data_IF_368736677150
#
_entry.id   IF_368736677150
#
_cell.length_a   1.000
_cell.length_b   1.000
_cell.length_c   1.000
_cell.angle_alpha   90.00
_cell.angle_beta   90.00
_cell.angle_gamma   90.00
#
_symmetry.space_group_name_H-M   'P 1'
#
loop_
_entity.id
_entity.type
_entity.pdbx_description
1 polymer ?
#
# COMPACT_ATOMS: atom_id res chain seq x y z
N UNK A 1 19.70 17.79 15.45
CA UNK A 1 19.79 16.47 15.15
C UNK A 1 18.19 16.03 16.33
N UNK A 2 17.08 15.46 15.40
CA UNK A 2 16.10 14.57 16.45
C UNK A 2 16.45 13.73 16.88
N UNK A 3 15.37 13.41 17.69
CA UNK A 3 15.91 12.56 18.99
C UNK A 3 15.90 10.97 18.20
N UNK A 4 16.78 10.16 18.27
CA UNK A 4 16.99 8.37 17.67
C UNK A 4 15.84 8.22 18.27
N UNK A 5 14.59 7.61 17.39
CA UNK A 5 13.56 6.77 17.54
C UNK A 5 13.51 5.13 17.47
N UNK A 6 13.05 3.87 17.96
CA UNK A 6 13.18 2.61 17.73
C UNK A 6 11.54 2.61 17.28
N UNK A 7 11.56 2.48 15.78
CA UNK A 7 10.36 2.22 15.10
C UNK A 7 10.25 0.74 14.14
N UNK A 8 8.82 0.28 14.91
CA UNK A 8 8.51 -1.05 13.94
C UNK A 8 7.45 -0.65 12.49
N UNK A 9 8.25 -1.24 12.11
CA UNK A 9 7.09 -1.45 10.61
C UNK A 9 6.97 -2.48 10.37
N UNK A 10 5.37 -2.90 10.61
CA UNK A 10 5.04 -4.10 10.15
C UNK A 10 4.41 -4.41 8.51
N UNK A 11 4.77 -5.23 8.39
CA UNK A 11 4.65 -5.71 6.62
C UNK A 11 6.13 -5.34 6.18
N UNK A 12 7.05 -4.84 6.91
CA UNK A 12 8.32 -4.08 6.41
C UNK A 12 9.20 -4.46 5.69
N UNK A 13 9.28 -6.28 4.71
CA UNK A 13 9.68 -6.23 4.03
C UNK A 13 8.62 -6.22 2.64
N UNK A 14 7.60 -5.95 2.88
CA UNK A 14 6.72 -5.97 1.39
C UNK A 14 6.76 -4.88 0.48
N UNK A 15 6.20 -4.33 -0.75
CA UNK A 15 6.17 -3.11 -1.38
C UNK A 15 6.71 -1.91 -0.65
N UNK A 16 5.64 -1.17 -0.05
CA UNK A 16 5.79 0.32 0.46
C UNK A 16 6.49 -0.12 2.14
N UNK A 17 6.21 -0.49 2.84
CA UNK A 17 7.37 -1.54 3.65
C UNK A 17 8.76 -1.00 3.59
N UNK A 18 9.19 -2.21 2.94
CA UNK A 18 10.57 -1.92 2.58
C UNK A 18 11.17 -0.62 1.97
N UNK A 19 10.25 0.28 1.22
CA UNK A 19 10.62 1.63 1.10
C UNK A 19 10.71 2.56 2.19
N UNK A 20 10.02 2.18 3.17
CA UNK A 20 9.36 3.00 4.17
C UNK A 20 10.59 2.94 5.41
N UNK A 21 11.06 1.37 5.57
CA UNK A 21 12.36 0.94 6.28
C UNK A 21 13.38 1.63 5.88
N UNK A 22 13.64 1.62 4.79
CA UNK A 22 15.14 2.26 3.93
C UNK A 22 14.78 3.73 4.39
N UNK A 23 14.22 3.98 4.50
CA UNK A 23 14.05 5.87 4.47
C UNK A 23 14.32 6.12 6.39
N UNK A 24 13.69 5.04 6.92
CA UNK A 24 13.54 5.58 8.29
C UNK A 24 14.56 4.99 8.70
N UNK A 25 15.75 4.22 8.03
CA UNK A 25 17.48 3.70 8.62
C UNK A 25 17.88 5.00 7.92
N UNK A 26 17.63 5.53 6.96
CA UNK A 26 18.38 6.67 6.29
C UNK A 26 18.73 8.21 7.46
N UNK A 27 17.05 8.19 7.65
CA UNK A 27 16.75 9.56 8.74
C UNK A 27 17.78 9.12 9.63
N UNK A 28 18.21 7.90 10.22
CA UNK A 28 18.76 7.82 11.53
C UNK A 28 18.17 6.72 12.84
N UNK A 29 16.90 7.02 12.60
CA UNK A 29 16.48 6.12 13.36
C UNK A 29 16.57 4.17 13.32
N UNK A 30 16.31 3.65 14.46
CA UNK A 30 15.99 2.58 14.96
C UNK A 30 15.27 1.42 13.90
N UNK A 31 15.19 1.13 13.52
CA UNK A 31 14.17 0.36 12.64
C UNK A 31 13.61 -1.27 12.87
N UNK A 32 12.92 -1.36 13.23
CA UNK A 32 12.56 -2.93 13.58
C UNK A 32 11.39 -3.13 11.92
N UNK A 33 12.28 -4.17 11.05
CA UNK A 33 10.89 -4.15 10.30
C UNK A 33 10.68 -6.05 10.40
N UNK A 34 9.18 -5.92 10.69
CA UNK A 34 8.43 -7.37 10.83
C UNK A 34 7.58 -7.66 10.08
N UNK A 35 7.76 -8.90 9.42
CA UNK A 35 7.12 -9.32 8.36
C UNK A 35 6.96 -10.98 8.48
N UNK A 36 5.93 -11.83 7.63
CA UNK A 36 5.91 -13.23 8.10
C UNK A 36 6.51 -13.80 6.20
N UNK A 37 6.72 -12.83 5.60
CA UNK A 37 6.87 -13.35 4.11
C UNK A 37 5.79 -13.75 3.17
N UNK A 38 4.96 -13.76 3.89
CA UNK A 38 3.66 -14.57 2.95
C UNK A 38 3.20 -13.50 1.98
N UNK A 39 3.28 -12.05 1.84
CA UNK A 39 3.51 -12.09 0.03
C UNK A 39 4.76 -10.97 -0.01
N UNK A 40 5.34 -10.90 0.43
CA UNK A 40 6.73 -9.96 0.22
C UNK A 40 7.32 -11.16 0.25
N UNK A 41 9.03 -10.28 0.07
CA UNK A 41 10.49 -11.19 -0.24
C UNK A 41 11.37 -10.39 0.74
N UNK A 42 12.10 -11.43 0.80
CA UNK A 42 13.13 -10.95 2.29
C UNK A 42 14.76 -10.21 0.79
N UNK A 43 14.69 -10.56 -0.15
CA UNK A 43 15.11 -9.24 -0.72
C UNK A 43 15.08 -7.87 -0.98
N UNK A 44 13.78 -7.72 -0.74
CA UNK A 44 13.61 -6.00 -0.73
C UNK A 44 14.24 -5.21 0.86
N UNK A 45 14.54 -6.05 1.32
CA UNK A 45 15.35 -5.12 2.83
C UNK A 45 16.87 -5.81 2.84
N UNK A 46 16.86 -6.88 2.05
CA UNK A 46 18.21 -7.39 1.73
C UNK A 46 19.56 -6.49 1.70
N UNK A 47 19.90 -5.19 1.20
CA UNK A 47 20.38 -3.93 1.61
C UNK A 47 20.40 -3.23 2.69
N UNK A 48 19.49 -3.71 3.50
CA UNK A 48 19.26 -3.15 4.84
C UNK A 48 19.91 -3.90 6.13
N UNK A 49 19.87 -4.79 5.90
CA UNK A 49 20.21 -6.10 6.81
C UNK A 49 21.93 -6.15 7.35
N UNK A 50 22.65 -5.75 7.20
CA UNK A 50 24.21 -4.94 7.56
C UNK A 50 23.90 -3.33 8.27
N UNK A 51 23.07 -2.81 8.19
CA UNK A 51 22.96 -1.48 8.79
C UNK A 51 22.86 -1.96 10.43
N UNK A 52 23.50 -0.84 10.98
CA UNK A 52 23.53 -1.03 12.97
C UNK A 52 22.26 -0.68 13.33
N UNK A 53 21.88 0.00 12.76
CA UNK A 53 19.82 0.36 13.15
C UNK A 53 19.08 0.01 12.31
N UNK A 54 18.95 -1.14 11.50
CA UNK A 54 17.87 -2.31 11.62
C UNK A 54 17.99 -3.73 11.65
N UNK A 55 16.56 -4.27 12.34
CA UNK A 55 16.69 -4.81 12.87
C UNK A 55 15.52 -5.84 11.52
N UNK A 56 15.37 -7.14 11.61
CA UNK A 56 14.10 -7.83 11.02
C UNK A 56 13.98 -9.14 11.57
N UNK A 57 12.52 -9.16 11.66
CA UNK A 57 11.78 -10.28 13.06
C UNK A 57 10.80 -10.90 11.79
N UNK A 58 11.06 -12.16 11.82
CA UNK A 58 10.34 -13.02 10.78
C UNK A 58 9.25 -12.99 11.88
N UNK A 59 7.71 -12.66 11.79
CA UNK A 59 7.01 -12.78 12.86
C UNK A 59 5.56 -13.06 11.66
N UNK A 60 4.29 -13.32 12.05
CA UNK A 60 2.95 -12.91 11.91
C UNK A 60 2.26 -12.19 12.73
N UNK A 61 2.10 -10.75 12.36
CA UNK A 61 1.33 -9.93 12.97
C UNK A 61 -0.10 -10.43 13.80
N UNK A 62 -0.58 -11.47 13.44
CA UNK A 62 -1.71 -12.04 14.00
C UNK A 62 -1.68 -12.74 15.09
N UNK A 63 -0.24 -13.03 15.51
CA UNK A 63 -0.01 -13.57 16.85
C UNK A 63 0.63 -12.44 18.07
N UNK A 64 0.30 -12.62 19.16
CA UNK A 64 1.07 -11.48 20.14
C UNK A 64 2.68 -11.56 19.94
N UNK A 65 3.17 -10.27 19.66
CA UNK A 65 4.46 -9.63 19.87
C UNK A 65 4.52 -8.63 21.02
N UNK A 66 5.97 -9.02 21.82
CA UNK A 66 6.18 -7.44 22.71
C UNK A 66 7.49 -7.17 22.41
N UNK A 67 7.23 -5.84 22.27
CA UNK A 67 8.54 -5.15 21.70
C UNK A 67 8.39 -3.77 22.45
N UNK A 68 9.60 -2.70 22.67
CA UNK A 68 9.54 -1.62 22.90
C UNK A 68 9.80 -0.83 22.10
N UNK A 69 8.97 0.17 21.57
CA UNK A 69 9.27 1.01 20.33
C UNK A 69 8.86 2.42 20.51
N UNK A 70 9.08 3.53 20.38
CA UNK A 70 8.47 4.80 20.41
C UNK A 70 7.22 5.06 18.70
N UNK A 71 7.60 4.54 18.31
CA UNK A 71 6.34 4.56 16.75
C UNK A 71 6.26 3.48 15.91
N UNK A 72 4.91 3.34 15.58
CA UNK A 72 4.35 1.70 14.55
C UNK A 72 3.76 2.35 13.03
N UNK A 73 4.25 1.93 12.28
CA UNK A 73 3.71 1.96 10.87
C UNK A 73 3.14 0.55 10.82
N UNK A 74 1.64 0.06 10.73
CA UNK A 74 1.00 -1.27 10.34
C UNK A 74 0.65 -0.78 9.35
N UNK A 75 1.70 -1.80 8.11
CA UNK A 75 1.32 -1.85 7.13
C UNK A 75 1.14 -3.58 6.53
N UNK A 76 1.22 -4.12 7.72
CA UNK A 76 0.93 -5.66 7.10
C UNK A 76 -0.33 -6.07 6.42
N UNK A 77 -0.51 -6.29 5.45
CA UNK A 77 -1.74 -7.12 5.49
C UNK A 77 -1.54 -7.51 3.81
N UNK A 78 -2.26 -8.37 2.89
CA UNK A 78 -2.29 -8.45 1.42
C UNK A 78 -3.23 -7.83 1.21
N UNK A 79 -2.53 -6.78 0.22
CA UNK A 79 -2.76 -5.67 -0.30
C UNK A 79 -3.20 -5.46 -2.07
N UNK A 80 -3.04 -6.72 -2.69
CA UNK A 80 -3.22 -7.06 -4.03
C UNK A 80 -4.32 -7.77 -4.04
N UNK A 81 -5.25 -8.03 -5.17
CA UNK A 81 -6.78 -8.54 -5.77
C UNK A 81 -6.11 -10.32 -5.84
N UNK A 82 -5.17 -10.65 -6.31
CA UNK A 82 -4.53 -11.93 -6.14
C UNK A 82 -3.85 -12.48 -5.02
N UNK A 83 -3.47 -11.34 -4.18
CA UNK A 83 -3.05 -12.24 -2.88
C UNK A 83 -4.27 -11.98 -1.41
N UNK A 84 -5.06 -11.26 -1.66
CA UNK A 84 -6.09 -10.94 -0.55
C UNK A 84 -6.79 -12.20 -0.68
N UNK A 85 -7.31 -12.50 -1.99
CA UNK A 85 -8.35 -13.32 -2.42
C UNK A 85 -7.82 -14.57 -2.30
N UNK A 86 -6.74 -15.12 -2.28
CA UNK A 86 -6.12 -16.19 -2.09
C UNK A 86 -5.88 -16.96 -1.05
N UNK A 87 -5.92 -16.19 0.05
CA UNK A 87 -6.62 -16.54 1.16
C UNK A 87 -7.37 -15.23 2.30
N UNK A 88 -8.79 -15.69 2.01
CA UNK A 88 -9.29 -14.22 2.51
C UNK A 88 -9.69 -14.07 3.60
N UNK A 89 -9.69 -15.01 4.72
CA UNK A 89 -9.60 -15.67 5.83
C UNK A 89 -8.44 -14.73 6.42
N UNK A 90 -7.28 -15.20 6.34
CA UNK A 90 -6.35 -14.86 7.06
C UNK A 90 -6.19 -13.32 6.22
N UNK A 91 -6.35 -12.83 5.22
CA UNK A 91 -6.52 -11.41 4.61
C UNK A 91 -7.11 -10.89 6.44
N UNK A 92 -8.69 -11.09 6.00
CA UNK A 92 -9.57 -10.62 7.51
C UNK A 92 -8.71 -10.65 8.90
N UNK A 93 -8.12 -11.99 9.26
CA UNK A 93 -7.70 -12.36 10.52
C UNK A 93 -6.23 -11.18 10.23
N UNK A 94 -5.49 -10.76 9.61
CA UNK A 94 -4.40 -9.95 9.44
C UNK A 94 -4.80 -8.31 9.60
N UNK A 95 -5.73 -7.97 9.05
CA UNK A 95 -6.32 -6.80 8.92
C UNK A 95 -6.64 -6.40 10.73
N UNK A 96 -8.10 -7.02 11.37
CA UNK A 96 -8.25 -7.34 12.80
C UNK A 96 -7.81 -7.56 14.03
N UNK A 97 -7.21 -8.79 13.64
CA UNK A 97 -6.30 -9.15 15.15
C UNK A 97 -5.33 -8.60 14.44
N UNK A 98 -4.06 -8.47 13.53
CA UNK A 98 -3.03 -7.56 13.65
C UNK A 98 -3.36 -6.10 14.14
N UNK A 99 -4.32 -5.15 13.60
CA UNK A 99 -4.61 -4.04 14.04
C UNK A 99 -4.50 -4.31 16.27
N UNK A 100 -5.31 -5.04 16.53
CA UNK A 100 -5.91 -5.58 18.01
C UNK A 100 -4.10 -5.93 18.28
N UNK A 101 -3.49 -6.60 18.01
CA UNK A 101 -2.09 -6.60 18.59
C UNK A 101 -1.41 -5.65 18.78
N UNK A 102 -1.00 -4.67 17.51
CA UNK A 102 -0.48 -3.49 17.17
C UNK A 102 -1.01 -2.54 18.41
N UNK A 103 -1.86 -1.84 18.17
CA UNK A 103 -2.73 -1.31 19.07
C UNK A 103 -2.65 -1.67 20.71
N UNK A 104 -2.51 -2.90 21.12
CA UNK A 104 -2.36 -3.44 22.26
C UNK A 104 -0.53 -2.97 22.86
N UNK A 105 0.12 -3.30 21.69
CA UNK A 105 1.62 -2.92 21.73
C UNK A 105 1.37 -1.08 21.94
N UNK A 106 0.95 -0.69 21.17
CA UNK A 106 0.95 0.71 21.00
C UNK A 106 0.86 1.70 22.09
N UNK A 107 -0.83 0.75 23.25
CA UNK A 107 -1.09 1.52 24.38
C UNK A 107 -0.02 1.12 25.45
N UNK A 108 0.78 -0.02 25.01
CA UNK A 108 1.37 -0.66 26.57
C UNK A 108 3.41 0.59 26.34
N UNK A 109 3.64 0.57 25.34
CA UNK A 109 4.30 1.42 25.17
C UNK A 109 4.59 3.00 24.80
N UNK A 110 3.10 3.63 24.73
CA UNK A 110 2.55 4.62 24.85
C UNK A 110 3.30 4.85 23.22
N UNK A 111 3.57 4.45 22.54
CA UNK A 111 3.77 4.68 20.89
C UNK A 111 2.72 5.32 19.79
N UNK A 112 3.10 6.07 19.04
CA UNK A 112 2.39 6.39 18.40
C UNK A 112 2.21 5.46 17.18
N UNK A 113 1.42 5.57 16.64
CA UNK A 113 0.36 4.23 15.58
C UNK A 113 0.05 5.03 14.80
N UNK A 114 0.77 4.22 13.31
CA UNK A 114 -0.37 4.46 12.11
C UNK A 114 -0.59 4.02 11.35
N UNK A 115 -1.94 3.49 10.77
CA UNK A 115 -2.60 2.35 10.21
C UNK A 115 -2.33 3.23 8.74
N UNK A 116 -1.90 1.93 8.23
CA UNK A 116 -2.14 1.75 6.15
C UNK A 116 -3.43 1.78 6.24
N UNK A 117 -4.48 2.58 5.85
CA UNK A 117 -5.70 1.93 5.42
C UNK A 117 -5.59 2.15 3.68
N UNK A 118 -6.59 2.60 2.81
CA UNK A 118 -6.76 2.37 2.09
C UNK A 118 -8.00 2.75 0.81
N UNK A 119 -7.80 3.02 -0.24
CA UNK A 119 -9.15 3.50 -1.09
C UNK A 119 -10.07 2.90 -1.01
N UNK A 120 -10.01 1.07 -1.12
CA UNK A 120 -10.70 0.21 -0.78
C UNK A 120 -11.87 0.27 -0.14
N UNK A 121 -12.30 0.91 1.21
CA UNK A 121 -12.77 1.52 2.59
C UNK A 121 -14.16 1.94 1.84
N UNK A 122 -14.14 2.56 0.76
CA UNK A 122 -14.85 3.78 -0.19
C UNK A 122 -15.54 2.95 -0.98
N UNK A 123 -15.33 1.07 -1.64
CA UNK A 123 -16.07 0.64 -2.84
C UNK A 123 -16.22 0.70 -3.89
N UNK A 124 -17.30 0.67 -4.55
CA UNK A 124 -17.55 1.29 -5.76
C UNK A 124 -18.15 2.72 -5.23
N UNK A 125 -17.54 3.71 -4.99
CA UNK A 125 -17.70 5.02 -5.21
C UNK A 125 -18.88 5.74 -6.04
N UNK A 126 -19.50 6.23 -5.34
CA UNK A 126 -20.84 7.64 -5.87
C UNK A 126 -20.39 8.93 -6.31
N UNK A 127 -19.66 9.14 -5.44
CA UNK A 127 -18.76 10.74 -5.06
C UNK A 127 -16.89 10.48 -5.62
N UNK A 128 -16.88 11.22 -6.29
CA UNK A 128 -15.79 11.68 -7.18
C UNK A 128 -15.50 13.13 -7.24
N UNK A 129 -14.25 13.20 -7.19
CA UNK A 129 -13.22 12.75 -6.15
C UNK A 129 -13.74 12.23 -5.05
N UNK A 130 -13.08 11.05 -4.32
CA UNK A 130 -13.34 10.97 -2.91
C UNK A 130 -12.53 11.37 -1.93
N UNK A 131 -13.61 12.27 -1.15
CA UNK A 131 -13.01 13.11 0.24
C UNK A 131 -13.04 11.91 1.38
N UNK A 132 -12.46 12.12 2.46
CA UNK A 132 -12.77 11.31 3.58
C UNK A 132 -13.59 11.20 4.37
N UNK A 133 -14.77 12.39 4.57
CA UNK A 133 -15.76 12.13 4.70
C UNK A 133 -16.68 11.74 4.17
N UNK A 134 -16.78 11.06 2.50
CA UNK A 134 -17.65 10.16 1.97
C UNK A 134 -17.51 8.55 3.04
N UNK A 135 -18.26 8.22 3.18
CA UNK A 135 -18.34 6.60 4.18
C UNK A 135 -18.35 5.29 3.46
N UNK A 136 -18.40 5.69 2.01
CA UNK A 136 -18.40 4.38 1.49
C UNK A 136 -19.14 3.30 0.66
N UNK A 137 -19.23 3.05 0.09
CA UNK A 137 -20.34 1.91 -0.48
C UNK A 137 -19.21 0.45 -0.94
N UNK A 138 -19.22 -0.61 0.06
CA UNK A 138 -18.15 -1.84 0.04
C UNK A 138 -19.42 -2.54 -0.01
N UNK A 139 -19.30 -3.45 -0.84
CA UNK A 139 -20.16 -4.94 -0.71
C UNK A 139 -19.64 -5.52 0.72
N UNK A 140 -20.27 -5.95 1.49
CA UNK A 140 -20.22 -6.82 2.77
C UNK A 140 -19.36 -8.04 2.32
N UNK A 141 -20.50 -9.02 1.17
CA UNK A 141 -20.14 -10.18 1.18
C UNK A 141 -19.43 -10.86 0.00
N UNK A 142 -18.74 -9.54 -1.11
CA UNK A 142 -18.67 -9.82 -2.09
C UNK A 142 -17.12 -10.72 -2.22
N UNK A 143 -16.44 -10.68 -3.20
CA UNK A 143 -15.08 -11.31 -3.61
C UNK A 143 -13.90 -10.51 -2.75
N UNK A 144 -14.16 -9.17 -2.73
CA UNK A 144 -13.37 -8.14 -2.11
C UNK A 144 -13.48 -7.97 -0.72
N UNK A 145 -14.78 -8.51 -0.05
CA UNK A 145 -15.17 -7.61 1.61
C UNK A 145 -14.04 -8.48 2.48
N UNK A 146 -13.31 -9.63 2.44
CA UNK A 146 -12.08 -9.79 2.84
C UNK A 146 -10.76 -8.37 3.31
N UNK A 147 -11.01 -7.79 2.05
CA UNK A 147 -9.90 -6.81 2.52
C UNK A 147 -10.85 -5.41 2.60
N UNK A 148 -11.31 -5.51 1.78
CA UNK A 148 -12.50 -3.73 2.27
C UNK A 148 -13.06 -3.69 3.51
N UNK A 149 -13.93 -5.01 3.79
CA UNK A 149 -14.44 -4.60 5.54
C UNK A 149 -13.06 -4.58 6.50
N UNK A 150 -11.91 -5.61 5.72
CA UNK A 150 -11.17 -5.98 7.13
C UNK A 150 -10.30 -4.74 7.54
N UNK A 151 -10.18 -3.39 6.39
CA UNK A 151 -9.32 -2.20 6.34
C UNK A 151 -10.57 -1.45 7.20
N UNK A 152 -12.16 -1.44 6.76
CA UNK A 152 -12.38 -0.53 7.21
C UNK A 152 -13.28 -0.94 9.26
N UNK A 153 -12.79 -2.26 9.45
CA UNK A 153 -12.67 -2.61 10.97
C UNK A 153 -11.36 -2.42 11.58
N UNK A 154 -10.35 -2.22 10.76
CA UNK A 154 -8.97 -1.61 11.51
C UNK A 154 -8.77 -0.36 11.94
N UNK A 155 -10.34 0.74 10.87
CA UNK A 155 -10.00 1.74 11.22
C UNK A 155 -10.70 2.09 12.14
N UNK A 156 -12.11 1.34 12.61
CA UNK A 156 -12.70 1.65 13.66
C UNK A 156 -12.00 1.01 15.01
N UNK A 157 -11.40 -0.11 14.81
CA UNK A 157 -10.62 -0.24 16.12
C UNK A 157 -9.55 0.72 16.82
N UNK A 158 -9.07 1.31 15.48
CA UNK A 158 -8.32 2.51 15.49
C UNK A 158 -8.81 3.84 16.47
N UNK A 159 -9.56 3.76 15.96
CA UNK A 159 -10.57 5.15 16.87
C UNK A 159 -11.23 5.27 18.11
N UNK A 160 -11.60 3.39 18.14
CA UNK A 160 -11.89 3.21 19.68
C UNK A 160 -11.13 3.18 20.38
N UNK A 161 -9.79 2.70 20.48
CA UNK A 161 -8.33 2.58 20.97
C UNK A 161 -8.43 3.56 20.82
N UNK A 162 -7.85 4.94 20.15
CA UNK A 162 -7.99 6.18 20.57
C UNK A 162 -8.87 6.65 21.66
N UNK A 163 -10.29 7.10 21.26
CA UNK A 163 -11.30 7.25 22.27
C UNK A 163 -11.36 6.57 23.65
N UNK A 164 -11.12 5.55 23.51
CA UNK A 164 -11.61 4.72 24.68
C UNK A 164 -9.60 4.35 25.68
N UNK A 165 -9.11 4.56 25.02
CA UNK A 165 -7.80 4.49 26.03
C UNK A 165 -6.57 5.37 25.41
N UNK A 166 -7.15 6.61 24.89
CA UNK A 166 -6.03 7.67 24.64
C UNK A 166 -4.79 7.20 24.04
N UNK A 167 -5.03 6.42 22.96
CA UNK A 167 -3.72 5.54 22.11
C UNK A 167 -3.74 6.89 20.77
N UNK A 168 -2.37 7.62 20.58
CA UNK A 168 -1.89 8.28 19.75
C UNK A 168 -1.81 7.70 18.46
N UNK A 169 -3.08 7.91 17.52
CA UNK A 169 -3.52 6.85 16.20
C UNK A 169 -3.03 8.22 15.33
N UNK A 170 -2.84 7.25 14.01
CA UNK A 170 -2.84 8.17 12.57
C UNK A 170 -3.68 7.30 11.36
N UNK A 171 -4.06 7.40 11.04
CA UNK A 171 -4.99 6.97 9.54
C UNK A 171 -4.78 7.33 8.24
N UNK A 172 -4.14 6.92 7.27
CA UNK A 172 -4.02 7.08 6.19
C UNK A 172 -4.86 6.34 4.91
N UNK A 173 -5.22 6.67 3.72
CA UNK A 173 -6.14 5.76 2.86
C UNK A 173 -5.26 6.10 1.69
N UNK A 174 -4.61 4.92 1.67
CA UNK A 174 -3.54 4.88 0.34
C UNK A 174 -4.32 4.30 -0.68
N UNK A 175 -4.60 5.30 -1.68
CA UNK A 175 -4.40 5.21 -3.38
C UNK A 175 -4.02 4.08 -3.78
N UNK A 176 -3.96 3.77 -5.67
CA UNK A 176 -3.24 2.99 -6.43
C UNK A 176 -1.76 3.78 -5.99
N UNK A 177 -0.95 2.73 -5.88
CA UNK A 177 0.66 2.89 -5.35
C UNK A 177 1.23 1.80 -6.75
N UNK A 178 2.35 2.64 -6.85
CA UNK A 178 3.46 2.01 -7.82
C UNK A 178 4.94 2.22 -7.95
N UNK A 179 5.27 1.02 -8.36
CA UNK A 179 7.40 1.62 -8.07
C UNK A 179 8.00 0.32 -8.21
N UNK A 180 9.20 0.55 -8.17
CA UNK A 180 10.37 -0.64 -7.76
C UNK A 180 9.81 -1.42 -6.41
N UNK A 181 10.08 -2.77 -6.49
CA UNK A 181 9.34 -3.51 -5.24
C UNK A 181 8.36 -4.01 -5.68
N UNK A 182 7.14 -3.66 -6.35
CA UNK A 182 5.94 -4.46 -6.99
C UNK A 182 5.85 -5.08 -7.62
N UNK A 183 5.13 -6.38 -6.58
CA UNK A 183 5.37 -7.62 -6.87
C UNK A 183 4.83 -8.02 -8.71
N UNK A 184 6.04 -8.69 -9.16
CA UNK A 184 5.61 -8.69 -11.09
C UNK A 184 4.32 -9.47 -10.95
N UNK A 185 3.54 -10.19 -10.43
CA UNK A 185 2.47 -11.09 -10.63
C UNK A 185 1.37 -10.38 -9.45
N UNK A 186 1.28 -9.14 -8.91
CA UNK A 186 0.36 -9.19 -8.09
C UNK A 186 -0.84 -8.61 -8.35
N UNK A 187 -1.02 -8.61 -9.84
CA UNK A 187 -2.67 -8.38 -10.57
C UNK A 187 -3.29 -7.13 -10.86
N UNK A 188 -2.48 -6.29 -10.41
CA UNK A 188 -2.46 -4.59 -11.05
C UNK A 188 -2.06 -4.33 -12.01
N UNK A 189 -2.71 -3.81 -13.13
CA UNK A 189 -2.29 -3.39 -14.41
C UNK A 189 -0.94 -2.51 -14.80
N UNK A 190 -0.72 -1.76 -13.73
CA UNK A 190 0.73 -1.39 -13.86
C UNK A 190 2.07 -3.12 -14.31
N UNK A 191 2.08 -3.72 -12.98
CA UNK A 191 2.95 -4.62 -13.35
C UNK A 191 2.10 -5.62 -14.17
N UNK A 192 0.89 -6.00 -14.40
CA UNK A 192 0.84 -6.62 -16.09
C UNK A 192 1.33 -5.79 -17.36
N UNK A 193 0.94 -4.63 -16.96
CA UNK A 193 1.38 -3.95 -18.84
C UNK A 193 3.21 -3.86 -19.00
N UNK A 194 3.87 -4.03 -17.46
CA UNK A 194 5.03 -3.71 -17.56
C UNK A 194 5.61 -4.70 -17.58
N UNK A 195 4.95 -6.27 -16.70
CA UNK A 195 5.87 -7.35 -17.69
C UNK A 195 5.18 -8.33 -19.11
N UNK A 196 4.22 -7.80 -19.13
CA UNK A 196 3.57 -8.35 -20.77
C UNK A 196 4.14 -7.49 -21.41
N UNK A 197 4.48 -6.42 -21.76
CA UNK A 197 5.45 -5.21 -22.61
C UNK A 197 6.92 -5.76 -22.81
N UNK A 198 7.68 -6.29 -21.33
CA UNK A 198 9.05 -6.60 -21.32
C UNK A 198 8.87 -8.47 -22.09
N UNK A 199 8.06 -8.85 -21.87
CA UNK A 199 8.03 -9.87 -22.55
C UNK A 199 7.36 -10.09 -23.54
N UNK A 200 6.99 -9.42 -24.21
CA UNK A 200 6.21 -9.34 -25.80
C UNK A 200 5.21 -10.14 -26.26
N UNK A 201 4.77 -9.92 -25.09
CA UNK A 201 3.26 -10.36 -24.26
C UNK A 201 2.20 -9.62 -24.77
N UNK A 202 1.02 -9.73 -25.81
CA UNK A 202 -0.40 -9.06 -25.49
C UNK A 202 -0.59 -8.10 -24.14
N UNK A 203 -0.82 -6.96 -24.35
CA UNK A 203 -1.16 -6.02 -23.19
C UNK A 203 -3.02 -6.41 -23.10
N UNK A 204 -3.31 -7.05 -21.74
CA UNK A 204 -4.66 -6.76 -21.42
C UNK A 204 -5.19 -5.94 -20.92
N UNK A 205 -6.14 -5.38 -21.63
CA UNK A 205 -6.71 -4.18 -21.21
C UNK A 205 -8.48 -4.96 -21.24
N UNK A 206 -8.97 -4.56 -19.81
CA UNK A 206 -10.31 -5.11 -19.22
C UNK A 206 -11.14 -4.25 -19.59
N UNK A 207 -12.28 -4.29 -19.98
CA UNK A 207 -13.21 -3.17 -21.08
C UNK A 207 -12.68 -2.69 -21.87
N UNK A 208 -13.19 -1.10 -22.31
CA UNK A 208 -13.17 -0.47 -23.24
C UNK A 208 -11.76 0.17 -23.27
N UNK A 209 -11.00 0.07 -21.94
CA UNK A 209 -9.80 0.82 -21.60
C UNK A 209 -10.33 2.30 -21.42
N UNK A 210 -11.43 2.84 -21.33
CA UNK A 210 -11.84 4.41 -21.26
C UNK A 210 -12.17 4.63 -19.76
N UNK A 211 -12.05 3.33 -18.75
CA UNK A 211 -11.95 3.46 -17.46
C UNK A 211 -10.65 4.46 -16.70
N UNK A 212 -10.92 4.97 -16.08
CA UNK A 212 -9.76 6.13 -15.10
C UNK A 212 -9.63 5.26 -14.05
N UNK A 213 -8.37 5.72 -13.59
CA UNK A 213 -7.51 5.54 -12.39
C UNK A 213 -6.51 6.30 -12.08
N UNK A 214 -6.09 6.76 -11.22
CA UNK A 214 -4.85 8.17 -10.61
C UNK A 214 -3.95 6.75 -9.97
N UNK A 215 -2.66 7.30 -10.15
CA UNK A 215 -1.63 6.41 -9.84
C UNK A 215 -0.53 7.17 -9.14
N UNK A 216 -0.13 7.19 -7.95
CA UNK A 216 0.88 7.39 -6.99
C UNK A 216 1.86 6.97 -6.73
N UNK A 217 2.98 7.48 -7.12
CA UNK A 217 4.49 6.94 -6.95
C UNK A 217 5.13 6.72 -5.65
N UNK A 218 5.01 5.63 -5.27
CA UNK A 218 6.13 5.22 -3.49
C UNK A 218 6.42 5.77 -3.16
N UNK A 219 7.19 7.05 -3.95
CA UNK A 219 8.35 8.07 -2.83
C UNK A 219 7.12 8.95 -2.19
N UNK A 220 6.70 9.07 -3.35
CA UNK A 220 5.79 10.25 -2.74
C UNK A 220 4.55 9.80 -1.74
N UNK A 221 4.60 8.67 -1.08
CA UNK A 221 3.40 7.76 -0.71
C UNK A 221 3.85 7.98 0.72
N UNK A 222 5.33 7.26 0.20
CA UNK A 222 6.31 7.34 1.58
C UNK A 222 6.27 8.30 2.29
N UNK A 223 7.05 9.34 1.74
CA UNK A 223 7.00 10.93 2.15
C UNK A 223 5.53 11.14 3.04
N UNK A 224 4.00 11.45 2.19
CA UNK A 224 3.10 11.25 3.03
C UNK A 224 2.97 10.54 4.45
N UNK A 225 3.32 9.38 4.58
CA UNK A 225 2.95 8.41 5.64
C UNK A 225 4.04 9.25 6.80
N UNK A 226 5.03 9.23 6.20
CA UNK A 226 5.90 10.05 7.38
C UNK A 226 5.80 11.38 7.78
N UNK A 227 5.17 12.27 7.24
CA UNK A 227 4.70 13.43 7.19
C UNK A 227 3.41 13.74 8.47
N UNK A 228 2.36 12.40 8.02
CA UNK A 228 1.11 12.21 8.73
C UNK A 228 1.96 11.34 9.86
N UNK A 229 2.98 10.64 10.56
CA UNK A 229 3.61 10.57 11.84
C UNK A 229 4.24 11.44 12.40
N UNK A 230 4.56 12.66 11.95
CA UNK A 230 5.01 13.63 12.47
C UNK A 230 4.60 14.97 12.67
N UNK A 231 3.26 15.13 11.86
CA UNK A 231 2.47 15.48 12.33
C UNK A 231 1.93 15.84 13.63
N UNK A 232 0.82 17.03 14.11
CA UNK A 232 0.60 17.88 15.24
C UNK A 232 -0.36 16.41 16.22
N UNK A 233 0.14 17.01 17.30
CA UNK A 233 -0.94 16.00 18.37
C UNK A 233 -2.21 16.33 17.98
N UNK A 234 -3.20 15.46 18.11
CA UNK A 234 -4.29 15.23 18.23
C UNK A 234 -4.66 15.60 16.89
N UNK A 235 -4.23 15.47 15.38
CA UNK A 235 -4.75 14.98 13.99
C UNK A 235 -4.71 14.04 13.97
N UNK A 236 -6.05 12.70 13.96
CA UNK A 236 -5.57 11.35 13.50
C UNK A 236 -5.98 11.33 12.63
N UNK A 237 -6.52 12.08 11.30
CA UNK A 237 -6.99 11.79 10.00
C UNK A 237 -8.50 10.87 10.11
N UNK A 238 -8.68 10.36 9.29
CA UNK A 238 -8.07 9.68 7.96
C UNK A 238 -7.67 10.44 7.08
N UNK A 239 -6.48 10.42 6.21
CA UNK A 239 -6.07 11.12 5.27
C UNK A 239 -5.42 10.71 3.71
N UNK A 240 -6.61 10.98 2.62
CA UNK A 240 -6.17 10.60 1.58
C UNK A 240 -4.72 11.04 1.34
N UNK A 241 -3.90 10.06 0.62
CA UNK A 241 -2.31 9.74 -0.06
C UNK A 241 -2.60 9.16 -1.29
N UNK A 242 -2.49 9.52 -2.44
CA UNK A 242 -3.00 9.38 -3.94
C UNK A 242 -2.31 11.00 -4.96
N UNK A 243 -2.34 10.27 -5.99
CA UNK A 243 -2.30 11.51 -7.22
C UNK A 243 -3.52 12.00 -7.11
N UNK A 244 -3.87 12.84 -7.97
CA UNK A 244 -5.41 13.20 -8.25
C UNK A 244 -5.53 13.10 -9.37
N UNK A 245 -4.18 13.09 -10.47
CA UNK A 245 -4.19 13.08 -12.04
C UNK A 245 -5.09 12.09 -12.56
N UNK A 246 -5.68 11.89 -13.15
CA UNK A 246 -6.39 10.41 -14.00
C UNK A 246 -5.68 10.37 -15.16
N UNK A 247 -6.06 8.87 -15.47
CA UNK A 247 -5.26 8.36 -16.65
C UNK A 247 -6.50 7.55 -17.30
N UNK A 248 -6.91 7.24 -18.62
CA UNK A 248 -7.27 6.19 -18.84
C UNK A 248 -6.50 4.84 -19.00
N UNK A 249 -7.10 3.72 -18.36
CA UNK A 249 -6.51 2.74 -19.07
C UNK A 249 -5.32 2.42 -20.48
N UNK A 250 -6.20 2.53 -21.26
CA UNK A 250 -5.63 2.64 -22.68
C UNK A 250 -4.20 3.56 -22.74
N UNK A 251 -4.32 5.15 -22.28
CA UNK A 251 -3.43 5.88 -22.19
C UNK A 251 -1.99 5.62 -21.33
N UNK A 252 -2.59 4.53 -19.95
CA UNK A 252 -1.48 4.05 -19.55
C UNK A 252 -0.68 2.77 -20.30
N UNK A 253 -1.82 1.69 -20.96
CA UNK A 253 -1.10 0.89 -21.97
C UNK A 253 0.00 1.17 -23.05
N UNK A 254 -0.37 2.62 -23.62
CA UNK A 254 0.33 3.22 -24.95
C UNK A 254 1.49 4.11 -23.97
N UNK A 255 1.53 4.39 -23.16
CA UNK A 255 2.79 5.08 -22.00
C UNK A 255 3.82 3.96 -21.67
N UNK A 256 3.23 2.91 -21.55
CA UNK A 256 3.79 1.39 -21.02
C UNK A 256 4.45 1.09 -22.26
N UNK A 257 4.34 0.74 -23.51
CA UNK A 257 4.51 0.30 -24.68
C UNK A 257 5.47 1.65 -25.37
N UNK A 258 5.31 2.68 -24.81
CA UNK A 258 6.35 3.82 -25.57
C UNK A 258 7.39 3.55 -24.48
N UNK A 259 7.39 3.57 -23.31
CA UNK A 259 8.62 3.38 -22.54
C UNK A 259 9.18 2.21 -22.64
N UNK A 260 8.92 0.99 -22.59
CA UNK A 260 9.31 0.10 -23.25
C UNK A 260 10.01 -0.48 -24.49
N UNK A 261 9.94 0.39 -24.64
CA UNK A 261 9.70 0.27 -26.61
C UNK A 261 9.25 -1.06 -27.33
N UNK A 262 8.55 -1.62 -26.49
CA UNK A 262 7.67 -3.03 -27.10
C UNK A 262 6.76 -2.79 -28.20
N UNK A 263 6.67 -3.49 -28.80
CA UNK A 263 5.69 -3.49 -30.37
C UNK A 263 4.46 -4.18 -29.80
N UNK A 264 4.43 -5.34 -28.52
CA UNK A 264 2.87 -6.11 -28.28
C UNK A 264 1.41 -5.42 -28.60
N UNK A 265 1.05 -6.03 -29.26
CA UNK A 265 -0.36 -5.54 -29.19
C UNK A 265 -1.40 -5.43 -27.90
N UNK A 266 -2.12 -4.36 -28.28
CA UNK A 266 -3.19 -4.29 -26.65
C UNK A 266 -4.48 -5.16 -27.63
N UNK A 267 -4.77 -6.39 -26.54
CA UNK A 267 -6.12 -6.98 -26.32
C UNK A 267 -7.04 -6.13 -25.20
N UNK A 268 -8.40 -6.29 -25.90
CA UNK A 268 -9.60 -6.07 -25.22
C UNK A 268 -10.10 -7.26 -24.36
N UNK A 269 -10.19 -7.75 -23.11
CA UNK A 269 -11.33 -8.47 -22.64
C UNK A 269 -12.49 -8.23 -21.67
N UNK A 270 -13.31 -9.09 -21.45
CA UNK A 270 -14.32 -8.77 -20.41
C UNK A 270 -14.03 -8.39 -19.31
N UNK A 271 -14.63 -6.78 -18.42
CA UNK A 271 -14.78 -6.28 -17.23
C UNK A 271 -14.68 -7.69 -15.93
N UNK A 272 -14.02 -7.71 -15.04
CA UNK A 272 -14.26 -7.98 -13.91
C UNK A 272 -14.89 -7.77 -13.04
N UNK A 273 -16.03 -8.41 -12.51
CA UNK A 273 -17.22 -8.36 -11.31
C UNK A 273 -16.41 -7.61 -10.58
N UNK A 274 -17.10 -6.67 -9.89
CA UNK A 274 -16.63 -5.28 -8.75
C UNK A 274 -15.55 -4.64 -9.02
N UNK A 275 -15.03 -4.67 -10.39
CA UNK A 275 -13.65 -3.62 -10.40
C UNK A 275 -14.61 -1.81 -10.43
N UNK A 276 -14.51 -0.98 -9.88
CA UNK A 276 -14.84 0.35 -9.67
C UNK A 276 -14.49 1.01 -10.86
N UNK A 277 -15.63 1.67 -11.36
CA UNK A 277 -15.61 2.43 -12.19
C UNK A 277 -14.69 3.98 -12.54
N UNK A 278 -14.40 4.49 -11.52
CA UNK A 278 -13.28 5.50 -11.26
C UNK A 278 -12.66 5.28 -9.57
N UNK A 279 -12.05 5.70 -9.28
CA UNK A 279 -11.31 6.12 -8.07
C UNK A 279 -10.24 7.04 -8.20
N UNK A 280 -10.38 8.50 -7.69
CA UNK A 280 -9.30 9.57 -7.65
C UNK A 280 -9.63 9.93 -6.14
N UNK A 281 -8.15 10.22 -5.45
CA UNK A 281 -8.55 11.06 -4.30
C UNK A 281 -8.99 12.14 -4.36
N UNK A 282 -9.78 12.78 -3.78
CA UNK A 282 -9.61 14.54 -3.17
C UNK A 282 -8.39 14.69 -1.97
N UNK A 283 -7.40 15.34 -2.39
CA UNK A 283 -6.27 15.35 -1.31
C UNK A 283 -5.88 16.76 -0.88
N UNK A 284 -7.40 17.61 -0.54
CA UNK A 284 -7.33 18.86 -0.19
C UNK A 284 -7.07 18.67 1.77
N UNK A 285 -7.18 18.01 2.01
CA UNK A 285 -7.17 17.66 3.51
C UNK A 285 -5.07 17.35 3.73
N UNK A 286 -4.93 16.16 3.06
CA UNK A 286 -3.06 16.00 2.91
C UNK A 286 -2.71 17.48 2.90
N UNK A 287 -2.69 18.69 1.78
CA UNK A 287 -2.04 19.78 0.89
C UNK A 287 -2.18 20.29 2.66
N UNK A 288 -3.69 20.72 3.13
CA UNK A 288 -3.72 21.96 4.41
C UNK A 288 -3.12 21.22 5.35
N UNK A 289 -3.39 19.74 5.73
CA UNK A 289 -2.77 19.28 7.52
C UNK A 289 -1.26 18.97 7.10
N UNK A 290 -0.81 18.29 6.29
CA UNK A 290 0.39 17.36 5.82
C UNK A 290 1.69 18.72 4.81
N UNK A 291 0.75 19.65 4.49
CA UNK A 291 1.65 20.04 3.20
C UNK A 291 2.01 19.30 2.18
N UNK A 292 1.13 18.31 1.93
CA UNK A 292 1.74 17.03 1.13
C UNK A 292 0.73 16.98 -0.21
N UNK A 293 1.34 16.67 -1.34
CA UNK A 293 1.37 16.78 -2.83
C UNK A 293 2.21 16.02 -3.10
N UNK A 294 1.64 15.07 -4.42
CA UNK A 294 2.58 13.74 -5.19
C UNK A 294 3.35 15.14 -6.00
N UNK A 295 4.60 14.57 -6.11
CA UNK A 295 5.04 15.25 -7.01
C UNK A 295 5.78 14.36 -8.38
N UNK A 296 5.86 13.04 -8.49
CA UNK A 296 6.32 12.46 -9.20
C UNK A 296 5.33 12.11 -10.64
N UNK A 297 5.56 12.65 -11.50
CA UNK A 297 4.90 12.56 -12.27
C UNK A 297 4.74 10.84 -13.26
N UNK A 298 3.58 10.30 -13.93
CA UNK A 298 3.31 9.04 -14.46
C UNK A 298 4.39 8.35 -14.98
N UNK A 299 5.13 9.13 -15.82
CA UNK A 299 5.88 8.99 -16.84
C UNK A 299 6.96 9.22 -16.31
N UNK A 300 7.59 9.50 -15.58
CA UNK A 300 9.08 9.46 -14.24
C UNK A 300 8.69 7.98 -13.86
N UNK A 301 7.89 8.14 -12.99
CA UNK A 301 7.46 7.03 -12.15
C UNK A 301 7.52 5.61 -13.11
N UNK A 302 7.13 5.83 -14.08
CA UNK A 302 6.66 4.33 -14.95
C UNK A 302 8.36 4.15 -15.07
N UNK A 303 9.49 4.76 -15.67
CA UNK A 303 10.11 4.68 -16.50
C UNK A 303 11.45 4.54 -15.12
N UNK A 304 11.22 4.93 -13.89
CA UNK A 304 12.02 4.00 -13.09
C UNK A 304 11.64 2.68 -12.43
N UNK A 305 10.19 2.26 -12.98
CA UNK A 305 9.74 1.51 -12.48
C UNK A 305 9.64 0.31 -13.27
N UNK A 306 10.10 0.24 -14.79
CA UNK A 306 10.50 -0.21 -15.68
C UNK A 306 11.64 -0.73 -15.78
N UNK A 307 12.76 0.19 -15.37
CA UNK A 307 14.48 -0.05 -15.35
C UNK A 307 14.29 -0.96 -13.84
N UNK A 308 13.41 -0.95 -12.84
CA UNK A 308 13.41 -1.93 -12.35
C UNK A 308 12.84 -3.43 -12.20
N UNK A 309 11.97 -3.49 -13.22
CA UNK A 309 11.44 -4.91 -14.00
C UNK A 309 12.29 -5.28 -14.78
N UNK A 310 12.92 -4.85 -15.61
CA UNK A 310 14.11 -4.98 -15.81
C UNK A 310 15.46 -5.68 -15.65
N UNK A 311 15.84 -5.09 -14.48
CA UNK A 311 16.93 -5.58 -13.48
C UNK A 311 16.99 -6.63 -12.71
N UNK A 312 15.29 -7.09 -12.64
CA UNK A 312 15.18 -8.21 -11.60
C UNK A 312 14.57 -9.34 -12.53
N UNK A 313 15.18 -10.58 -12.12
CA UNK A 313 14.44 -12.12 -12.41
C UNK A 313 13.85 -12.53 -12.14
N UNK A 314 12.81 -12.22 -13.27
CA UNK A 314 10.78 -12.50 -12.31
C UNK A 314 10.45 -14.06 -12.29
N UNK A 315 11.40 -14.78 -13.10
CA UNK A 315 11.31 -16.37 -12.67
C UNK A 315 11.45 -16.72 -11.02
N UNK A 316 12.22 -16.00 -9.85
CA UNK A 316 12.02 -15.63 -8.42
C UNK A 316 10.94 -14.99 -8.05
N UNK A 317 9.76 -14.75 -8.50
CA UNK A 317 8.68 -14.23 -8.33
C UNK A 317 7.89 -15.39 -8.15
N UNK A 318 7.02 -16.01 -7.68
CA UNK A 318 5.88 -17.21 -7.45
C UNK A 318 4.30 -15.87 -7.95
N UNK A 319 3.49 -16.41 -9.08
CA UNK A 319 2.14 -15.49 -8.66
C UNK A 319 1.67 -16.55 -7.61
N UNK A 320 0.33 -15.77 -7.09
CA UNK A 320 -0.34 -16.39 -6.07
C UNK A 320 -1.06 -17.61 -6.36
N UNK A 321 -0.62 -18.76 -6.58
CA UNK A 321 -1.85 -20.20 -6.69
C UNK A 321 -2.84 -20.21 -5.49
N UNK A 322 -3.80 -20.21 -6.26
CA UNK A 322 -5.33 -20.60 -4.73
C UNK A 322 -4.65 -22.36 -5.08
N UNK A 323 -4.57 -22.69 -3.56
CA UNK A 323 -4.51 -23.69 -3.13
C UNK A 323 -6.08 -24.45 -3.08
N UNK A 324 -6.42 -24.75 -4.35
CA UNK A 324 -7.58 -25.97 -4.16
C UNK A 324 -7.58 -27.46 -5.24
#
# INVERSE_FOLDING_TARGET
>A
MGMVKRILVTGGAGFLGSHLCERLVEMGHDVICLDNFFTSQKSNVAHLLEKPNFELIRHDITLPIYLEVDEIYNLACPAAPGHYQYNPIKTMKTSVLGAINVLGMAKRCRARVLQASTSEVYGDPEVHPQPETYRGAVNPIGPRACYDEGKRAAETLFMDYHRMNGVDIRIVRIFNTYGPRMHPFDGRVISNFIRQALREEPLTVYGDGTQTRSFCYRDDVVEGMIRMMENEEGFVGPVNLGNPEEFTIYELAQLVLELTGSRSPIVFKPRPADDPARRCPDITLARKKLGWEPKVSLREGLAKTIEWFRSIDISQYRPPTPNY
#
